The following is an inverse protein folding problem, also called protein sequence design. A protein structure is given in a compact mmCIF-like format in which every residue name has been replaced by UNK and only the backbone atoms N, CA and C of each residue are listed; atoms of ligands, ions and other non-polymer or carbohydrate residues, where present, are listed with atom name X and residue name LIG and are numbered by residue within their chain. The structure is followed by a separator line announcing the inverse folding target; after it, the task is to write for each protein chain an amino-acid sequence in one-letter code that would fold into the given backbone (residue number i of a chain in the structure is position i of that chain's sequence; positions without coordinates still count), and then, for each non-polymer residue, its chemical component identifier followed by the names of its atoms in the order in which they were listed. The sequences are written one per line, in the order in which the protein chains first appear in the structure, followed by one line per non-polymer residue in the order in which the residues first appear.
data_IF_987303265850
#
_entry.id   IF_987303265850
#
_cell.length_a   1.000
_cell.length_b   1.000
_cell.length_c   1.000
_cell.angle_alpha   90.00
_cell.angle_beta   90.00
_cell.angle_gamma   90.00
#
_symmetry.space_group_name_H-M   'P 1'
#
loop_
_entity.id
_entity.type
_entity.pdbx_description
1 polymer ?
#
# COMPACT_ATOMS: atom_id res chain seq x y z
N UNK A 1 -4.99 20.50 -1.73
CA UNK A 1 -4.44 19.76 -0.27
C UNK A 1 -5.71 18.89 0.49
N UNK A 2 -5.81 17.62 0.48
CA UNK A 2 -6.66 16.81 1.17
C UNK A 2 -6.50 16.78 3.13
N UNK A 3 -6.83 18.12 3.41
CA UNK A 3 -6.18 18.36 4.84
C UNK A 3 -7.17 17.41 5.68
N UNK A 4 -7.88 17.18 5.54
CA UNK A 4 -8.80 15.91 6.29
C UNK A 4 -8.07 14.91 5.94
N UNK A 5 -6.96 14.11 5.51
CA UNK A 5 -6.38 12.96 5.55
C UNK A 5 -5.13 13.62 6.37
N UNK A 6 -4.96 14.61 7.43
CA UNK A 6 -4.19 14.71 8.53
C UNK A 6 -4.71 14.09 9.62
N UNK A 7 -6.33 14.45 9.71
CA UNK A 7 -6.96 13.65 10.85
C UNK A 7 -8.65 12.34 10.09
N UNK A 8 -7.88 12.32 9.16
CA UNK A 8 -9.14 11.41 8.54
C UNK A 8 -9.68 9.93 9.32
N UNK A 9 -11.15 9.74 9.23
CA UNK A 9 -11.28 9.16 10.38
C UNK A 9 -11.02 7.61 9.73
N UNK A 10 -10.92 7.25 11.00
CA UNK A 10 -9.77 6.20 10.88
C UNK A 10 -10.54 4.74 11.67
N UNK A 11 -10.72 4.02 11.94
CA UNK A 11 -10.88 3.02 12.78
C UNK A 11 -10.02 1.39 13.05
N UNK A 12 -9.77 0.93 13.54
CA UNK A 12 -8.34 -0.38 14.14
C UNK A 12 -9.50 -1.60 14.65
N UNK A 13 -9.31 -2.68 14.26
CA UNK A 13 -9.53 -3.80 15.00
C UNK A 13 -10.81 -3.98 15.07
N UNK A 14 -11.64 -4.53 16.24
CA UNK A 14 -13.14 -4.30 16.29
C UNK A 14 -13.71 -3.34 16.22
N UNK A 15 -13.09 -1.96 15.60
CA UNK A 15 -13.97 -0.92 15.31
C UNK A 15 -14.20 -0.72 13.91
N UNK A 16 -13.42 -1.18 13.22
CA UNK A 16 -13.52 -1.72 11.76
C UNK A 16 -15.01 -2.47 11.53
N UNK A 17 -15.48 -3.41 11.91
CA UNK A 17 -16.12 -4.22 12.46
C UNK A 17 -17.66 -3.52 12.78
N UNK A 18 -17.35 -2.62 13.57
CA UNK A 18 -18.58 -1.83 14.10
C UNK A 18 -18.94 -0.62 13.50
N UNK A 19 -18.04 -0.37 12.84
CA UNK A 19 -18.09 1.23 11.76
C UNK A 19 -18.57 0.04 10.71
N UNK A 20 -18.61 -0.86 9.84
CA UNK A 20 -19.13 -1.74 8.86
C UNK A 20 -20.87 -2.00 9.27
N UNK A 21 -20.79 -2.43 10.16
CA UNK A 21 -22.20 -2.71 10.37
C UNK A 21 -22.78 -1.36 10.84
N UNK A 22 -22.75 -0.27 11.34
CA UNK A 22 -23.36 1.07 11.80
C UNK A 22 -23.60 1.52 10.24
N UNK A 23 -22.54 1.86 9.59
CA UNK A 23 -22.43 2.96 8.19
C UNK A 23 -23.01 2.07 7.37
N UNK A 24 -22.85 0.62 7.44
CA UNK A 24 -23.33 0.17 6.09
C UNK A 24 -24.89 -1.11 6.19
N UNK A 25 -25.02 -0.58 7.70
CA UNK A 25 -26.42 -0.67 7.38
C UNK A 25 -27.89 0.07 6.86
N UNK A 26 -27.64 1.33 6.15
CA UNK A 26 -28.43 1.95 5.50
C UNK A 26 -28.29 1.39 4.30
N UNK A 27 -29.77 1.30 3.72
CA UNK A 27 -30.32 0.10 2.72
C UNK A 27 -29.86 1.29 1.25
N UNK A 28 -29.70 2.59 1.58
CA UNK A 28 -29.16 3.63 0.26
C UNK A 28 -27.65 3.62 -0.47
N UNK A 29 -26.83 2.59 0.66
CA UNK A 29 -25.48 2.50 0.54
C UNK A 29 -25.32 1.09 -0.37
N UNK A 30 -24.37 1.21 -1.38
CA UNK A 30 -24.08 0.25 -2.32
C UNK A 30 -22.73 0.41 -2.69
N UNK A 31 -21.55 -0.80 -2.28
CA UNK A 31 -20.16 -0.68 -1.93
C UNK A 31 -19.61 -1.69 -3.51
N UNK A 32 -18.62 -1.00 -4.11
CA UNK A 32 -18.00 -1.78 -4.67
C UNK A 32 -16.41 -2.12 -3.89
N UNK A 33 -16.52 -3.36 -3.89
CA UNK A 33 -14.76 -3.90 -3.22
C UNK A 33 -13.90 -4.26 -4.55
N UNK A 34 -12.87 -3.23 -4.19
CA UNK A 34 -11.35 -3.80 -5.04
C UNK A 34 -10.49 -4.42 -4.16
N UNK A 35 -10.37 -5.98 -4.40
CA UNK A 35 -9.46 -6.22 -3.96
C UNK A 35 -8.39 -7.41 -4.17
N UNK A 36 -7.54 -8.27 -3.61
CA UNK A 36 -6.54 -9.37 -4.78
C UNK A 36 -7.39 -10.82 -4.25
N UNK A 37 -7.33 -11.71 -5.75
CA UNK A 37 -7.86 -12.76 -5.91
C UNK A 37 -6.91 -13.81 -5.91
N UNK A 38 -5.25 -13.37 -5.40
CA UNK A 38 -4.01 -13.95 -5.18
C UNK A 38 -4.20 -15.88 -3.69
N UNK A 39 -3.15 -16.23 -3.90
CA UNK A 39 -3.09 -17.02 -3.08
C UNK A 39 -2.99 -16.94 -1.19
N UNK A 40 -3.21 -15.42 -0.96
CA UNK A 40 -2.82 -14.77 0.49
C UNK A 40 -4.54 -14.87 0.67
N UNK A 41 -4.57 -16.02 1.83
CA UNK A 41 -6.30 -16.33 2.45
C UNK A 41 -7.02 -14.60 3.10
N UNK A 42 -6.27 -14.07 3.66
CA UNK A 42 -6.08 -12.62 4.31
C UNK A 42 -7.39 -11.99 3.51
N UNK A 43 -7.20 -11.85 1.73
CA UNK A 43 -8.24 -11.26 1.02
C UNK A 43 -9.18 -11.68 1.44
N UNK A 44 -9.53 -12.72 1.68
CA UNK A 44 -11.15 -13.20 2.24
C UNK A 44 -11.87 -12.23 3.16
N UNK A 45 -11.20 -11.45 4.25
CA UNK A 45 -11.63 -11.32 5.58
C UNK A 45 -12.29 -9.99 5.38
N UNK A 46 -11.78 -9.84 4.35
CA UNK A 46 -12.78 -7.46 4.12
C UNK A 46 -14.07 -8.27 3.25
N UNK A 47 -13.50 -8.80 2.31
CA UNK A 47 -15.14 -9.14 1.60
C UNK A 47 -16.12 -10.26 2.48
N UNK A 48 -15.75 -10.71 3.14
CA UNK A 48 -16.52 -11.50 4.37
C UNK A 48 -17.07 -10.24 5.72
N UNK A 49 -16.76 -9.77 5.99
CA UNK A 49 -17.20 -9.10 6.78
C UNK A 49 -17.99 -7.79 5.71
N UNK A 50 -17.71 -7.58 5.00
CA UNK A 50 -18.57 -6.51 4.18
C UNK A 50 -20.06 -7.34 3.70
N UNK A 51 -19.81 -8.52 3.16
CA UNK A 51 -21.08 -9.40 2.79
C UNK A 51 -21.94 -9.82 3.92
N UNK A 52 -21.51 -10.06 5.06
CA UNK A 52 -22.23 -10.48 5.98
C UNK A 52 -23.49 -9.41 6.37
N UNK A 53 -23.10 -7.95 5.97
CA UNK A 53 -24.09 -6.64 5.88
C UNK A 53 -24.27 -6.22 5.08
N UNK A 54 -23.91 -6.02 3.77
CA UNK A 54 -24.72 -5.53 2.68
C UNK A 54 -25.07 -6.51 1.63
N UNK A 55 -25.11 -7.50 2.13
CA UNK A 55 -25.61 -8.99 0.89
C UNK A 55 -25.50 -8.74 -0.77
N UNK A 56 -26.67 -8.45 -1.53
CA UNK A 56 -26.56 -8.20 -2.61
C UNK A 56 -26.12 -6.63 -3.07
N UNK A 57 -25.96 -5.74 -1.79
CA UNK A 57 -25.27 -4.21 -2.25
C UNK A 57 -23.96 -4.10 -2.07
N UNK A 58 -23.24 -5.28 -2.37
CA UNK A 58 -22.42 -5.45 -2.48
C UNK A 58 -21.65 -6.03 -3.80
N UNK A 59 -21.04 -5.47 -4.21
CA UNK A 59 -20.21 -5.84 -6.13
C UNK A 59 -18.60 -5.81 -5.66
N UNK A 60 -17.86 -6.36 -6.41
CA UNK A 60 -16.15 -6.79 -6.24
C UNK A 60 -15.86 -6.91 -7.72
N UNK A 61 -14.10 -6.56 -7.89
CA UNK A 61 -13.56 -6.31 -8.80
C UNK A 61 -12.26 -7.23 -7.85
N UNK A 62 -12.38 -8.10 -7.85
CA UNK A 62 -11.24 -9.21 -7.90
C UNK A 62 -9.77 -8.91 -8.92
N UNK A 63 -8.81 -8.82 -7.77
CA UNK A 63 -7.66 -8.64 -9.37
C UNK A 63 -6.27 -10.15 -8.54
N UNK A 64 -6.68 -10.51 -9.64
CA UNK A 64 -5.62 -12.22 -9.53
C UNK A 64 -4.35 -11.87 -10.19
N UNK A 65 -3.41 -11.85 -9.49
CA UNK A 65 -1.91 -11.09 -10.00
C UNK A 65 -1.16 -12.69 -10.24
N UNK A 66 -0.72 -12.68 -12.35
CA UNK A 66 -0.82 -13.73 -12.43
C UNK A 66 1.46 -13.70 -12.72
N UNK A 67 2.21 -14.35 -11.86
CA UNK A 67 3.82 -14.09 -12.27
C UNK A 67 4.50 -15.17 -12.63
N UNK A 68 5.34 -15.30 -13.54
CA UNK A 68 5.65 -16.66 -14.14
C UNK A 68 6.73 -17.48 -13.24
N UNK A 69 7.16 -17.24 -12.46
CA UNK A 69 7.58 -17.84 -11.59
C UNK A 69 6.38 -18.70 -10.15
N UNK A 70 5.27 -18.71 -10.44
CA UNK A 70 4.74 -19.42 -9.28
C UNK A 70 4.50 -20.81 -9.35
N UNK A 71 4.60 -21.18 -8.30
CA UNK A 71 4.56 -22.99 -8.21
C UNK A 71 3.11 -23.31 -8.31
N UNK A 72 3.21 -24.63 -8.74
CA UNK A 72 1.68 -25.18 -9.09
C UNK A 72 0.64 -25.33 -7.90
N UNK A 73 1.37 -25.13 -6.35
CA UNK A 73 0.33 -25.05 -5.18
C UNK A 73 0.00 -24.04 -5.06
N UNK A 74 0.81 -22.75 -5.48
CA UNK A 74 0.40 -21.19 -5.10
C UNK A 74 -0.68 -21.39 -5.97
N UNK A 75 -0.66 -21.56 -7.63
CA UNK A 75 -1.54 -21.36 -8.68
C UNK A 75 -3.04 -22.16 -8.14
N UNK A 76 -3.05 -23.20 -7.23
CA UNK A 76 -4.40 -24.18 -7.07
C UNK A 76 -4.73 -23.32 -5.63
N UNK A 77 -3.85 -23.11 -4.49
CA UNK A 77 -4.33 -21.77 -3.52
C UNK A 77 -5.02 -20.84 -3.83
N UNK A 78 -4.63 -20.06 -5.28
CA UNK A 78 -5.05 -18.89 -5.78
C UNK A 78 -6.50 -19.44 -6.49
N UNK A 79 -6.77 -20.38 -6.85
CA UNK A 79 -7.80 -20.71 -7.48
C UNK A 79 -8.90 -21.32 -6.63
N UNK A 80 -8.58 -21.77 -5.45
CA UNK A 80 -9.64 -22.20 -4.54
C UNK A 80 -9.82 -20.88 -3.83
N UNK A 81 -9.32 -20.17 -3.85
CA UNK A 81 -9.14 -18.75 -2.69
C UNK A 81 -10.11 -17.84 -3.87
N UNK A 82 -9.94 -17.71 -5.29
CA UNK A 82 -11.04 -17.03 -6.50
C UNK A 82 -12.38 -17.71 -5.91
N UNK A 83 -12.35 -19.38 -5.70
CA UNK A 83 -13.75 -19.84 -6.06
C UNK A 83 -14.19 -19.37 -4.22
N UNK A 84 -13.61 -18.81 -3.42
CA UNK A 84 -14.03 -18.67 -2.25
C UNK A 84 -15.16 -17.18 -1.87
N UNK A 85 -13.60 -16.10 -2.81
CA UNK A 85 -14.36 -15.06 -2.94
C UNK A 85 -15.65 -14.74 -3.95
N UNK A 86 -15.63 -15.73 -5.06
CA UNK A 86 -16.93 -15.78 -5.30
C UNK A 86 -18.05 -16.05 -5.23
N UNK A 87 -18.01 -17.18 -3.79
CA UNK A 87 -18.81 -17.66 -2.87
C UNK A 87 -19.46 -16.26 -2.15
N UNK A 88 -18.43 -15.38 -1.08
CA UNK A 88 -18.57 -14.67 -0.49
C UNK A 88 -19.43 -13.30 -1.41
N UNK A 89 -19.27 -12.97 -2.57
CA UNK A 89 -19.61 -11.82 -3.15
C UNK A 89 -20.13 -12.45 -4.81
N UNK A 90 -21.20 -12.88 -4.81
CA UNK A 90 -21.72 -13.54 -5.99
C UNK A 90 -21.49 -12.27 -7.49
N UNK A 91 -21.66 -11.25 -7.06
CA UNK A 91 -22.14 -9.83 -7.43
C UNK A 91 -20.36 -9.74 -7.66
N UNK A 92 -19.43 -10.29 -8.30
CA UNK A 92 -18.27 -10.03 -8.72
C UNK A 92 -17.31 -10.23 -10.19
N UNK A 93 -16.31 -9.67 -10.38
CA UNK A 93 -15.80 -10.13 -11.75
C UNK A 93 -13.52 -10.28 -11.14
N UNK A 94 -13.64 -11.09 -11.81
CA UNK A 94 -11.95 -11.03 -11.61
C UNK A 94 -11.42 -10.87 -12.65
N UNK A 95 -10.30 -10.23 -12.60
CA UNK A 95 -9.62 -9.93 -13.26
C UNK A 95 -8.43 -10.19 -13.39
N UNK A 96 -7.54 -10.66 -14.37
CA UNK A 96 -6.63 -11.74 -14.25
C UNK A 96 -5.32 -11.07 -15.22
N UNK A 97 -4.29 -10.72 -14.23
CA UNK A 97 -3.46 -9.33 -14.49
C UNK A 97 -2.20 -9.83 -14.75
N UNK A 98 -1.52 -10.81 -15.44
CA UNK A 98 0.04 -10.67 -15.80
C UNK A 98 0.94 -9.46 -15.26
N UNK A 99 1.58 -9.63 -14.18
CA UNK A 99 1.96 -8.73 -13.38
C UNK A 99 3.64 -7.93 -14.16
N UNK A 100 4.49 -9.34 -14.91
CA UNK A 100 5.28 -8.85 -16.16
C UNK A 100 5.18 -8.62 -17.18
N UNK A 101 5.62 -8.13 -18.09
CA UNK A 101 5.38 -8.36 -19.82
C UNK A 101 6.83 -9.30 -20.33
N UNK A 102 6.53 -9.80 -21.49
CA UNK A 102 7.64 -10.83 -21.69
C UNK A 102 9.17 -10.78 -21.98
N UNK A 103 9.49 -9.16 -21.67
CA UNK A 103 10.55 -8.94 -21.57
C UNK A 103 11.29 -8.66 -20.03
N UNK A 104 10.38 -9.28 -19.04
CA UNK A 104 10.06 -8.99 -17.67
C UNK A 104 9.91 -7.13 -17.41
N UNK A 105 9.64 -6.30 -18.05
CA UNK A 105 8.92 -5.39 -17.38
C UNK A 105 7.78 -5.42 -16.60
N UNK A 106 7.60 -4.80 -15.06
CA UNK A 106 6.88 -4.37 -14.34
C UNK A 106 5.75 -3.89 -15.18
N UNK A 107 4.49 -4.34 -15.91
CA UNK A 107 3.13 -3.55 -16.25
C UNK A 107 2.09 -4.02 -15.76
N UNK A 108 1.65 -4.49 -14.40
CA UNK A 108 0.72 -4.47 -13.52
C UNK A 108 -0.09 -4.17 -13.23
N UNK A 109 0.53 -3.01 -13.05
CA UNK A 109 0.04 -1.50 -12.78
C UNK A 109 -0.60 -0.78 -13.62
N UNK A 110 0.09 -0.72 -15.09
CA UNK A 110 -0.51 -0.41 -16.50
C UNK A 110 -2.05 -1.32 -16.65
N UNK A 111 -1.58 -2.57 -16.43
CA UNK A 111 -2.80 -3.55 -17.05
C UNK A 111 -4.15 -2.95 -15.91
N UNK A 112 -3.52 -3.10 -14.54
CA UNK A 112 -4.72 -2.52 -13.75
C UNK A 112 -5.78 -1.09 -13.86
N UNK A 113 -5.12 -0.46 -14.18
CA UNK A 113 -5.35 0.85 -15.21
C UNK A 113 -6.60 0.88 -16.26
N UNK A 114 -5.83 -0.05 -17.38
CA UNK A 114 -6.60 -0.16 -18.49
C UNK A 114 -8.16 -1.08 -17.84
N UNK A 115 -7.99 -2.09 -17.04
CA UNK A 115 -9.38 -3.01 -16.46
C UNK A 115 -10.36 -2.46 -15.78
N UNK A 116 -9.89 -1.35 -15.15
CA UNK A 116 -10.88 -0.60 -14.30
C UNK A 116 -11.56 0.37 -15.18
N UNK A 117 -10.35 1.10 -15.86
CA UNK A 117 -11.19 1.96 -16.71
C UNK A 117 -11.83 1.84 -18.25
N UNK A 118 -12.11 -0.06 -18.44
CA UNK A 118 -13.03 -0.33 -18.98
C UNK A 118 -14.12 -0.89 -18.44
N UNK A 119 -13.90 -0.90 -17.10
CA UNK A 119 -14.89 -1.67 -16.66
C UNK A 119 -15.70 -0.62 -15.31
N UNK A 120 -16.39 0.37 -15.69
CA UNK A 120 -16.23 1.81 -14.65
C UNK A 120 -16.92 0.96 -13.58
N UNK A 121 -16.96 2.15 -12.13
CA UNK A 121 -17.72 1.74 -11.32
C UNK A 121 -19.03 2.39 -11.65
N UNK A 122 -19.86 1.19 -11.56
CA UNK A 122 -21.55 1.75 -11.50
C UNK A 122 -22.04 2.80 -10.72
N UNK A 123 -22.72 3.54 -11.18
CA UNK A 123 -23.19 4.87 -11.12
C UNK A 123 -24.30 5.40 -9.71
N UNK A 124 -24.71 3.91 -9.26
CA UNK A 124 -25.23 3.44 -7.79
C UNK A 124 -24.31 3.30 -7.11
N UNK A 125 -23.22 2.95 -6.77
CA UNK A 125 -22.14 2.85 -5.60
C UNK A 125 -21.79 3.79 -5.31
N UNK A 126 -22.24 4.02 -3.63
CA UNK A 126 -22.23 4.64 -2.96
C UNK A 126 -20.25 5.23 -2.31
N UNK A 127 -20.08 3.81 -1.95
CA UNK A 127 -18.59 3.94 -1.88
C UNK A 127 -17.63 2.42 -2.26
N UNK A 128 -16.46 3.33 -2.74
CA UNK A 128 -15.38 2.15 -3.13
C UNK A 128 -14.47 1.94 -1.92
N UNK A 129 -14.20 0.56 -1.78
CA UNK A 129 -13.35 -0.38 -1.03
C UNK A 129 -12.53 -0.35 -1.53
N UNK A 130 -11.13 -0.14 -1.26
CA UNK A 130 -9.73 -0.97 -1.76
C UNK A 130 -9.12 -1.24 -0.96
N UNK A 131 -9.03 -2.88 -0.59
CA UNK A 131 -8.44 -3.50 -0.18
C UNK A 131 -7.16 -3.98 -0.64
N UNK A 132 -6.03 -3.64 0.33
CA UNK A 132 -4.56 -3.37 0.07
C UNK A 132 -3.93 -4.69 0.74
N UNK A 133 -4.69 -5.81 1.28
CA UNK A 133 -4.40 -6.67 2.59
C UNK A 133 -3.15 -7.67 1.79
N UNK A 134 -3.57 -8.14 0.74
CA UNK A 134 -3.07 -8.87 -0.15
C UNK A 134 -2.69 -7.99 -1.89
N UNK A 135 -2.82 -7.01 -1.93
CA UNK A 135 -2.23 -6.64 -3.33
C UNK A 135 -0.76 -6.21 -3.12
N UNK A 136 -0.30 -6.48 -4.47
CA UNK A 136 1.36 -5.76 -4.46
C UNK A 136 1.17 -4.29 -4.93
N UNK A 137 2.09 -4.00 -4.38
CA UNK A 137 2.51 -2.41 -4.39
C UNK A 137 2.08 -1.81 -5.59
N UNK A 138 2.82 -2.87 -6.63
CA UNK A 138 2.68 -2.43 -8.21
C UNK A 138 1.21 -2.45 -8.67
N UNK A 139 0.47 -3.15 -8.02
CA UNK A 139 -1.30 -3.06 -8.63
C UNK A 139 -1.72 -1.52 -7.65
N UNK A 140 -1.78 -2.66 -5.98
CA UNK A 140 -2.42 -1.36 -4.93
C UNK A 140 -2.31 0.10 -4.74
N UNK A 141 -0.87 0.97 -5.16
CA UNK A 141 -0.50 2.21 -5.44
C UNK A 141 -1.03 2.53 -6.61
N UNK A 142 -1.37 1.56 -8.10
CA UNK A 142 -1.45 2.86 -9.26
C UNK A 142 -3.51 2.86 -9.07
N UNK A 143 -4.37 1.57 -8.28
CA UNK A 143 -5.44 1.39 -8.03
C UNK A 143 -5.66 2.15 -7.19
N UNK A 144 -5.32 2.87 -5.79
CA UNK A 144 -5.46 3.63 -4.86
C UNK A 144 -5.57 4.82 -5.52
N UNK A 145 -4.49 5.02 -5.99
CA UNK A 145 -4.53 6.68 -7.00
C UNK A 145 -5.96 7.09 -7.77
N UNK A 146 -5.95 5.98 -9.12
CA UNK A 146 -6.97 6.18 -10.02
C UNK A 146 -8.46 6.11 -9.52
N UNK A 147 -8.64 5.10 -8.33
CA UNK A 147 -10.21 4.99 -7.55
C UNK A 147 -10.03 6.31 -6.30
N UNK A 148 -8.63 7.06 -5.71
CA UNK A 148 -9.61 8.25 -4.95
C UNK A 148 -9.65 9.34 -6.09
N UNK A 149 -9.28 9.60 -6.96
CA UNK A 149 -9.15 10.84 -8.19
C UNK A 149 -10.59 10.18 -8.74
N UNK A 150 -11.18 9.50 -9.12
CA UNK A 150 -12.43 8.96 -9.92
C UNK A 150 -13.30 9.40 -8.81
N UNK A 151 -13.79 8.47 -7.33
CA UNK A 151 -14.57 9.15 -6.46
C UNK A 151 -14.56 10.55 -5.97
N UNK A 152 -13.24 11.50 -6.14
CA UNK A 152 -13.13 13.15 -5.97
C UNK A 152 -13.99 13.58 -6.90
N UNK A 153 -13.41 13.10 -7.70
CA UNK A 153 -14.20 13.80 -9.23
C UNK A 153 -15.83 13.82 -9.40
N UNK A 154 -16.55 12.56 -9.05
CA UNK A 154 -17.35 12.16 -8.48
C UNK A 154 -18.23 12.93 -7.32
N UNK A 155 -17.60 13.34 -6.69
CA UNK A 155 -17.90 14.05 -5.33
C UNK A 155 -19.02 13.60 -4.10
N UNK A 156 -19.79 12.18 -4.61
CA UNK A 156 -21.02 12.22 -3.84
C UNK A 156 -20.55 10.86 -3.35
N UNK A 157 -19.01 9.84 -4.25
CA UNK A 157 -18.96 8.58 -3.58
C UNK A 157 -17.61 8.91 -2.39
N UNK A 158 -17.96 7.85 -1.43
CA UNK A 158 -16.93 7.74 -0.59
C UNK A 158 -15.78 6.66 -0.84
N UNK A 159 -14.19 6.95 -1.25
CA UNK A 159 -13.35 6.04 -1.03
C UNK A 159 -12.74 5.81 -0.05
N UNK A 160 -12.64 4.16 0.41
CA UNK A 160 -12.41 4.06 1.23
C UNK A 160 -10.42 2.86 1.14
N UNK A 161 -10.27 2.48 2.49
CA UNK A 161 -9.02 1.83 2.06
C UNK A 161 -9.33 0.86 3.48
N UNK A 162 -8.92 -0.48 2.92
CA UNK A 162 -8.99 -0.86 4.29
C UNK A 162 -7.79 -2.37 4.29
N UNK A 163 -6.96 -2.62 5.49
CA UNK A 163 -5.67 -3.17 5.16
C UNK A 163 -6.12 -4.35 6.32
N UNK A 164 -5.91 -5.60 6.38
CA UNK A 164 -5.69 -6.57 7.45
C UNK A 164 -4.24 -7.11 7.18
N UNK A 165 -3.75 -6.57 8.63
CA UNK A 165 -2.07 -6.88 8.45
C UNK A 165 -1.71 -7.77 9.54
N UNK A 166 -0.38 -8.75 9.07
CA UNK A 166 0.19 -9.58 10.07
C UNK A 166 1.37 -9.83 9.72
N UNK A 167 2.12 -8.77 11.00
CA UNK A 167 3.66 -8.15 10.32
C UNK A 167 4.71 -9.81 10.25
N UNK A 168 3.91 -10.49 11.29
CA UNK A 168 4.80 -11.95 11.53
C UNK A 168 4.49 -12.93 10.67
N UNK A 169 3.57 -13.09 9.58
CA UNK A 169 2.92 -13.58 8.16
C UNK A 169 3.40 -13.11 7.06
N UNK A 170 3.93 -11.78 7.14
CA UNK A 170 4.39 -10.93 6.29
C UNK A 170 5.91 -11.14 6.19
N UNK A 171 6.57 -11.61 7.37
CA UNK A 171 7.92 -11.77 7.32
C UNK A 171 7.79 -13.45 7.00
N UNK A 172 7.43 -14.65 6.90
CA UNK A 172 7.18 -15.78 6.30
C UNK A 172 6.82 -15.72 4.81
N UNK A 173 6.37 -14.84 4.19
CA UNK A 173 5.91 -14.62 2.68
C UNK A 173 7.86 -14.19 2.13
N UNK A 174 8.38 -15.13 1.71
CA UNK A 174 9.45 -15.33 1.17
C UNK A 174 9.33 -14.75 -0.26
N UNK A 175 10.14 -14.06 -0.80
CA UNK A 175 9.98 -13.27 -2.18
C UNK A 175 11.38 -13.50 -2.58
N UNK A 176 11.07 -13.60 -4.08
CA UNK A 176 12.06 -13.48 -5.00
C UNK A 176 12.29 -12.09 -6.38
N UNK A 177 13.37 -11.24 -5.60
CA UNK A 177 12.75 -9.90 -6.07
C UNK A 177 13.15 -10.03 -7.66
N UNK A 178 13.02 -9.09 -8.81
CA UNK A 178 13.26 -8.90 -9.91
C UNK A 178 14.12 -8.40 -10.43
N UNK A 179 15.00 -8.05 -11.25
CA UNK A 179 16.37 -7.95 -10.95
C UNK A 179 16.31 -5.70 -11.58
N UNK A 180 15.04 -5.84 -12.29
CA UNK A 180 14.29 -4.39 -12.59
C UNK A 180 13.77 -3.28 -11.39
N UNK A 181 14.65 -2.56 -10.98
CA UNK A 181 13.91 -1.37 -10.33
C UNK A 181 12.83 -0.51 -11.25
N UNK A 182 11.83 -0.10 -10.76
CA UNK A 182 10.49 0.66 -11.52
C UNK A 182 9.84 1.32 -10.69
N UNK A 183 9.48 2.82 -11.12
CA UNK A 183 8.74 3.81 -10.40
C UNK A 183 7.50 3.25 -10.56
N UNK A 184 6.94 2.98 -9.53
CA UNK A 184 5.19 2.54 -9.67
C UNK A 184 4.53 3.23 -10.59
N UNK A 185 3.46 2.88 -11.22
CA UNK A 185 2.94 3.48 -12.03
C UNK A 185 2.16 4.44 -11.60
N UNK A 186 2.16 5.73 -11.89
CA UNK A 186 1.56 7.02 -11.28
C UNK A 186 2.28 7.84 -10.28
N UNK A 187 3.65 6.67 -9.86
CA UNK A 187 4.57 8.02 -8.83
C UNK A 187 5.91 7.85 -9.62
N UNK A 188 6.10 8.09 -10.98
CA UNK A 188 7.08 8.46 -11.38
C UNK A 188 7.32 9.87 -10.70
N UNK A 189 9.11 9.86 -10.74
CA UNK A 189 9.49 11.73 -10.55
C UNK A 189 8.93 12.87 -11.18
N UNK A 190 8.45 13.63 -10.83
CA UNK A 190 8.44 14.90 -11.39
C UNK A 190 9.77 15.64 -12.32
N UNK A 191 9.24 15.33 -13.62
CA UNK A 191 10.45 16.00 -14.52
C UNK A 191 10.53 17.55 -14.72
N UNK A 192 10.72 17.88 -13.48
CA UNK A 192 10.08 19.56 -13.18
C UNK A 192 10.93 20.48 -14.23
N UNK A 193 11.15 21.01 -14.68
CA UNK A 193 12.13 22.43 -15.31
C UNK A 193 12.72 23.47 -14.10
N UNK A 194 13.30 22.64 -13.26
CA UNK A 194 13.48 23.84 -12.11
C UNK A 194 14.77 23.74 -12.58
N UNK A 195 15.21 25.39 -12.62
CA UNK A 195 16.81 26.00 -12.58
C UNK A 195 17.52 25.36 -11.39
N UNK A 196 17.47 25.27 -10.27
CA UNK A 196 17.97 24.51 -9.09
C UNK A 196 18.53 23.37 -9.37
N UNK A 197 19.44 23.19 -8.63
CA UNK A 197 20.11 21.86 -8.53
C UNK A 197 19.21 20.88 -7.67
N UNK A 198 18.90 19.81 -8.45
CA UNK A 198 18.11 18.59 -7.50
C UNK A 198 18.62 17.82 -6.52
N UNK A 199 18.17 17.63 -5.59
CA UNK A 199 18.67 17.54 -4.26
C UNK A 199 17.84 15.72 -4.20
N UNK A 200 17.80 14.83 -4.66
CA UNK A 200 16.98 14.12 -4.14
C UNK A 200 17.23 12.93 -2.79
N UNK A 201 16.52 12.95 -2.32
CA UNK A 201 15.80 12.35 -1.07
C UNK A 201 15.45 11.56 -0.90
N UNK A 202 16.11 10.17 -0.77
CA UNK A 202 15.98 8.62 0.03
C UNK A 202 15.35 8.17 0.89
N UNK A 203 14.46 7.91 0.58
CA UNK A 203 13.37 6.83 2.20
C UNK A 203 13.38 5.79 2.35
N UNK A 204 13.93 4.70 2.57
CA UNK A 204 14.20 3.22 2.47
C UNK A 204 13.14 2.94 3.52
N UNK A 205 12.32 2.06 3.58
CA UNK A 205 10.99 1.28 4.68
C UNK A 205 11.88 0.36 4.77
N UNK A 206 12.74 -0.08 5.67
CA UNK A 206 13.16 -1.03 6.52
C UNK A 206 12.30 -2.16 6.96
N UNK A 207 12.70 -3.38 6.41
CA UNK A 207 12.20 -4.87 6.84
C UNK A 207 12.74 -5.86 6.63
N UNK A 208 12.40 -7.01 7.32
CA UNK A 208 13.52 -8.49 7.44
C UNK A 208 13.28 -9.02 6.15
N UNK A 209 14.92 -9.05 6.23
CA UNK A 209 15.42 -9.74 4.52
C UNK A 209 15.51 -8.98 3.52
N UNK A 210 15.04 -7.76 3.41
CA UNK A 210 15.26 -6.93 2.25
C UNK A 210 16.28 -5.87 2.29
N UNK A 211 17.46 -6.52 2.67
CA UNK A 211 18.67 -5.65 2.64
C UNK A 211 19.24 -5.34 1.33
N UNK A 212 19.58 -6.42 0.98
CA UNK A 212 20.05 -6.73 -1.30
C UNK A 212 18.79 -5.77 -2.00
N UNK A 213 17.52 -5.92 -1.40
CA UNK A 213 16.38 -5.29 -2.45
C UNK A 213 16.76 -3.38 -2.10
N UNK A 214 16.92 -3.21 -1.08
CA UNK A 214 16.88 -1.58 -0.35
C UNK A 214 18.53 -1.40 -1.21
N UNK A 215 19.57 -1.87 -1.56
CA UNK A 215 20.94 -1.99 -1.55
C UNK A 215 20.79 -1.57 -2.80
N UNK A 216 20.22 -2.65 -3.85
CA UNK A 216 19.62 -2.12 -5.21
C UNK A 216 19.40 -1.20 -5.79
N UNK A 217 18.28 -0.83 -4.92
CA UNK A 217 17.13 0.24 -5.26
C UNK A 217 18.11 2.16 -5.14
N UNK A 218 18.55 1.88 -4.11
CA UNK A 218 20.04 2.75 -3.45
C UNK A 218 21.25 3.01 -4.80
N UNK A 219 21.52 2.08 -5.32
CA UNK A 219 22.59 1.95 -5.75
C UNK A 219 21.91 2.57 -7.59
N UNK A 220 20.69 2.65 -7.77
CA UNK A 220 20.00 3.23 -8.74
C UNK A 220 19.93 4.48 -9.16
N UNK A 221 20.07 5.45 -7.74
CA UNK A 221 20.42 6.98 -7.93
C UNK A 221 21.54 7.08 -8.00
N UNK A 222 22.41 7.45 -8.64
CA UNK A 222 23.99 7.74 -8.36
C UNK A 222 24.89 8.26 -7.48
N UNK A 223 23.70 9.12 -7.07
CA UNK A 223 24.03 10.26 -5.91
C UNK A 223 22.76 10.48 -4.98
N UNK A 224 22.22 10.07 -3.78
CA UNK A 224 21.96 10.72 -2.70
C UNK A 224 22.11 11.65 -2.09
N UNK A 225 21.35 12.95 -2.05
CA UNK A 225 21.43 14.03 -1.24
C UNK A 225 21.36 13.46 0.35
N UNK A 226 20.38 12.99 0.65
CA UNK A 226 19.69 12.38 2.10
C UNK A 226 19.45 11.17 2.27
N UNK A 227 19.82 10.06 3.53
CA UNK A 227 18.64 9.10 2.78
C UNK A 227 18.02 9.16 4.42
N UNK A 228 16.98 9.18 4.47
CA UNK A 228 15.79 8.81 5.69
C UNK A 228 15.26 7.35 5.82
N UNK A 229 16.15 6.87 6.99
CA UNK A 229 15.60 5.34 6.39
C UNK A 229 14.60 5.35 7.60
N UNK A 230 13.30 4.35 7.46
CA UNK A 230 12.11 4.54 8.47
C UNK A 230 12.24 2.82 8.83
N UNK A 231 12.16 3.17 10.43
CA UNK A 231 11.63 2.35 11.08
C UNK A 231 10.29 1.94 11.48
N UNK A 232 9.47 0.66 11.59
CA UNK A 232 8.72 0.29 12.44
C UNK A 232 8.68 0.35 13.90
N UNK A 233 8.08 1.79 14.38
CA UNK A 233 7.91 1.75 15.81
C UNK A 233 6.44 2.94 16.15
N UNK A 234 6.18 2.70 16.97
CA UNK A 234 5.81 1.34 17.76
C UNK A 234 5.43 0.08 17.01
N UNK A 235 5.77 -0.96 17.07
CA UNK A 235 5.66 -1.98 16.71
C UNK A 235 5.13 -2.90 17.63
N UNK A 236 4.51 -4.40 17.17
CA UNK A 236 3.94 -4.97 17.74
C UNK A 236 5.47 -5.92 19.08
N UNK A 237 6.26 -6.57 18.19
CA UNK A 237 7.38 -6.54 18.60
C UNK A 237 8.67 -5.48 19.05
N UNK A 238 8.31 -5.09 20.42
CA UNK A 238 9.21 -3.69 20.96
C UNK A 238 10.30 -3.81 20.73
N UNK A 239 11.03 -4.87 20.12
CA UNK A 239 12.76 -5.03 19.50
C UNK A 239 12.57 -4.75 18.46
N UNK A 240 11.36 -4.91 17.19
CA UNK A 240 11.49 -4.87 16.17
C UNK A 240 12.45 -3.81 14.82
N UNK A 241 12.55 -2.64 15.54
CA UNK A 241 13.28 -1.58 15.20
C UNK A 241 14.98 -1.56 15.53
N UNK A 242 15.29 -2.30 16.52
CA UNK A 242 16.57 -2.74 17.08
C UNK A 242 17.31 -3.60 16.30
N UNK A 243 16.30 -5.11 15.89
CA UNK A 243 16.60 -6.23 15.05
C UNK A 243 17.15 -6.04 13.70
N UNK A 244 16.02 -4.45 13.12
CA UNK A 244 16.45 -4.02 12.12
C UNK A 244 17.69 -3.22 11.81
N UNK A 245 17.95 -2.21 13.18
CA UNK A 245 19.03 -1.38 12.83
C UNK A 245 20.16 -2.46 13.01
N UNK A 246 19.92 -3.42 13.45
CA UNK A 246 21.08 -4.65 13.52
C UNK A 246 21.20 -5.43 12.17
N UNK A 247 19.91 -5.74 11.37
CA UNK A 247 20.25 -6.36 10.01
C UNK A 247 20.96 -5.54 9.27
N UNK A 248 20.69 -4.44 9.52
CA UNK A 248 21.28 -3.25 8.33
C UNK A 248 22.40 -2.39 8.64
N UNK A 249 23.16 -2.68 9.29
CA UNK A 249 24.26 -2.09 10.39
C UNK A 249 25.08 -1.95 9.63
N UNK A 250 25.58 -2.74 8.64
CA UNK A 250 26.47 -3.00 7.28
C UNK A 250 26.05 -1.50 6.08
N UNK A 251 25.01 -1.57 6.14
CA UNK A 251 24.06 -0.78 5.01
C UNK A 251 24.16 0.49 5.48
N UNK A 252 23.32 1.13 7.13
CA UNK A 252 23.21 2.10 7.59
C UNK A 252 24.44 2.56 7.79
N UNK A 253 26.09 1.71 8.23
CA UNK A 253 26.89 3.02 8.90
C UNK A 253 27.99 2.60 7.70
N UNK A 254 28.02 1.72 6.68
CA UNK A 254 29.46 1.66 6.61
C UNK A 254 28.91 1.91 4.65
N UNK A 255 27.84 1.71 4.13
CA UNK A 255 27.52 1.31 2.87
C UNK A 255 26.92 2.81 2.66
N UNK A 256 25.67 3.20 3.28
CA UNK A 256 24.63 4.58 3.12
C UNK A 256 25.69 5.66 3.84
N UNK A 257 26.07 4.95 5.01
CA UNK A 257 27.10 6.43 5.87
C UNK A 257 26.29 7.36 6.48
N UNK A 258 24.72 7.12 6.85
CA UNK A 258 23.63 7.87 7.52
C UNK A 258 24.14 8.41 8.88
N UNK A 259 23.35 10.12 8.21
CA UNK A 259 23.24 10.17 10.04
C UNK A 259 22.51 9.40 11.19
N UNK A 260 22.74 8.91 12.25
CA UNK A 260 21.51 8.60 13.09
C UNK A 260 20.28 9.18 13.15
N UNK A 261 20.58 10.69 13.28
CA UNK A 261 19.23 11.31 13.20
C UNK A 261 18.46 11.97 12.37
N UNK A 262 19.04 10.98 11.05
CA UNK A 262 17.51 10.83 9.71
C UNK A 262 17.05 9.60 9.75
N UNK A 263 17.54 9.12 10.45
CA UNK A 263 16.18 7.82 10.82
C UNK A 263 14.98 8.30 11.57
N UNK A 264 14.02 7.65 10.67
CA UNK A 264 12.35 8.37 10.99
C UNK A 264 11.42 6.99 11.43
N UNK A 265 11.04 7.38 12.39
CA UNK A 265 9.90 6.24 12.81
C UNK A 265 8.57 6.54 12.81
N UNK A 266 8.03 5.19 12.36
CA UNK A 266 6.41 5.44 12.03
C UNK A 266 5.98 4.00 12.50
N UNK A 267 4.55 4.36 13.03
CA UNK A 267 3.84 3.15 13.37
C UNK A 267 3.25 2.32 12.79
N UNK A 268 3.73 0.49 13.07
CA UNK A 268 3.22 -0.30 12.33
C UNK A 268 1.99 -0.47 11.99
N UNK A 269 1.29 -0.06 13.18
CA UNK A 269 0.05 -0.06 13.37
C UNK A 269 -1.23 0.57 13.03
N UNK A 270 -0.42 2.52 12.51
CA UNK A 270 -1.15 3.41 12.36
C UNK A 270 -0.79 3.86 10.95
N UNK A 271 -1.55 3.81 9.53
CA UNK A 271 -0.73 4.34 8.70
C UNK A 271 -0.98 5.97 8.41
N UNK A 272 -2.16 6.63 9.46
CA UNK A 272 -1.95 7.77 9.58
C UNK A 272 -0.77 8.65 10.29
N UNK A 273 0.04 7.77 10.99
CA UNK A 273 0.95 8.17 12.19
C UNK A 273 2.53 8.39 10.98
N UNK A 274 2.63 7.11 9.80
CA UNK A 274 3.39 6.61 8.77
C UNK A 274 3.24 8.52 7.85
N UNK A 275 2.00 8.85 7.33
CA UNK A 275 1.48 9.53 6.77
C UNK A 275 1.91 11.29 7.23
N UNK A 276 1.23 11.03 8.51
CA UNK A 276 1.99 12.60 8.97
C UNK A 276 3.23 12.68 8.95
N UNK A 277 3.95 11.57 9.38
CA UNK A 277 5.58 11.58 9.34
C UNK A 277 6.09 12.16 8.36
N UNK A 278 5.76 11.52 7.23
CA UNK A 278 6.66 11.93 5.91
C UNK A 278 5.95 12.98 5.45
N UNK A 279 5.03 13.39 5.71
CA UNK A 279 4.72 15.02 5.11
C UNK A 279 5.03 16.00 6.13
N UNK A 280 5.43 15.89 7.46
CA UNK A 280 5.89 16.73 8.22
C UNK A 280 7.63 16.87 7.75
N UNK A 281 8.43 15.41 7.51
CA UNK A 281 9.55 15.28 6.53
C UNK A 281 9.84 15.83 5.21
N UNK A 282 8.50 16.20 4.56
CA UNK A 282 8.06 16.97 3.22
C UNK A 282 8.53 17.62 3.28
N UNK A 283 7.66 18.85 4.18
CA UNK A 283 7.66 20.27 4.73
C UNK A 283 8.64 20.88 5.48
N UNK A 284 9.39 20.32 6.08
CA UNK A 284 10.46 20.57 7.04
C UNK A 284 12.26 20.20 5.64
N UNK A 285 12.52 19.74 4.69
CA UNK A 285 12.98 19.84 3.69
C UNK A 285 12.78 21.02 2.64
N UNK A 286 11.71 21.03 2.34
CA UNK A 286 10.94 21.37 1.31
C UNK A 286 11.60 23.14 1.72
N UNK A 287 10.79 23.48 3.41
CA UNK A 287 11.74 24.32 3.57
C UNK A 287 13.19 25.09 3.99
N UNK A 288 13.61 23.80 4.51
CA UNK A 288 15.10 24.07 4.62
C UNK A 288 15.60 24.12 3.44
N UNK A 289 15.46 23.79 2.12
CA UNK A 289 16.32 23.75 0.87
C UNK A 289 15.59 24.61 0.20
N UNK A 290 14.04 25.70 0.21
CA UNK A 290 14.20 26.43 -0.73
C UNK A 290 14.90 27.94 -1.32
N UNK A 291 14.79 28.21 -2.28
CA UNK A 291 15.63 28.64 -2.93
C UNK A 291 17.06 28.17 -3.41
N UNK A 292 17.77 26.91 -2.61
CA UNK A 292 18.65 26.40 -3.20
C UNK A 292 18.90 25.36 -3.98
N UNK A 293 17.93 24.34 -3.39
CA UNK A 293 17.96 22.93 -3.93
C UNK A 293 16.42 22.73 -4.44
N UNK A 294 15.88 21.98 -5.64
CA UNK A 294 15.13 21.45 -5.61
C UNK A 294 14.83 19.92 -5.32
N UNK A 295 14.30 19.78 -4.02
CA UNK A 295 14.15 18.84 -3.28
C UNK A 295 13.06 17.32 -3.45
N UNK A 296 13.89 16.46 -4.31
CA UNK A 296 12.83 15.21 -4.96
C UNK A 296 12.80 13.84 -3.48
N UNK A 297 11.59 13.46 -3.31
CA UNK A 297 11.49 12.75 -1.96
C UNK A 297 11.46 11.28 -3.40
N UNK A 298 11.93 10.41 -2.97
CA UNK A 298 11.59 8.96 -3.59
C UNK A 298 11.17 7.69 -2.02
N UNK A 299 10.40 7.23 -2.36
CA UNK A 299 9.87 6.44 -0.94
C UNK A 299 10.45 4.98 -2.03
N UNK A 300 11.00 4.26 -0.85
CA UNK A 300 10.56 2.64 -0.74
C UNK A 300 10.07 1.89 0.13
N UNK A 301 9.08 1.64 0.04
CA UNK A 301 8.42 1.35 1.02
C UNK A 301 7.69 -0.03 1.35
N UNK A 302 8.65 -0.81 1.53
CA UNK A 302 8.75 -2.54 1.58
C UNK A 302 8.67 -3.30 2.67
N UNK A 303 8.16 -4.08 2.95
CA UNK A 303 7.51 -4.77 4.54
C UNK A 303 5.59 -4.65 5.08
N UNK A 304 6.05 -3.85 5.91
CA UNK A 304 4.07 -3.60 6.34
C UNK A 304 3.60 -2.62 5.38
N UNK A 305 2.62 -3.71 5.30
CA UNK A 305 1.14 -3.16 4.31
C UNK A 305 0.65 -1.56 5.04
N UNK A 306 0.79 -1.47 6.30
CA UNK A 306 0.38 0.10 6.84
C UNK A 306 1.09 0.90 6.80
N UNK A 307 2.27 0.40 7.05
CA UNK A 307 3.31 2.09 6.36
C UNK A 307 3.00 2.08 5.05
N UNK A 308 2.70 0.91 4.12
CA UNK A 308 2.82 1.01 3.10
C UNK A 308 1.82 1.92 2.78
N UNK A 309 1.01 2.02 3.19
CA UNK A 309 -0.37 2.66 3.27
C UNK A 309 -0.23 3.99 3.05
N UNK A 310 0.68 4.34 4.48
CA UNK A 310 0.45 6.06 4.98
C UNK A 310 2.09 6.32 3.90
N UNK A 311 2.81 5.45 3.34
CA UNK A 311 3.90 6.31 2.04
C UNK A 311 3.03 6.24 0.79
N UNK A 312 1.94 5.68 0.76
CA UNK A 312 0.95 5.63 -0.81
C UNK A 312 0.61 7.18 -0.01
N UNK A 313 -0.43 7.44 0.87
CA UNK A 313 -0.72 8.41 1.16
C UNK A 313 0.00 9.50 0.86
N UNK A 314 1.54 10.07 1.43
CA UNK A 314 2.45 11.00 1.70
C UNK A 314 2.63 11.32 0.13
N UNK A 315 2.94 9.88 -0.85
CA UNK A 315 3.15 10.19 -2.19
C UNK A 315 2.03 10.53 -2.97
N UNK A 316 0.60 10.41 -3.22
CA UNK A 316 -0.18 10.98 -3.43
C UNK A 316 -0.26 12.55 -3.15
N UNK A 317 -0.40 12.66 -1.85
CA UNK A 317 -0.48 14.25 -1.48
C UNK A 317 0.49 14.96 -1.67
N UNK A 318 1.62 15.05 -1.59
CA UNK A 318 2.87 16.10 -2.13
C UNK A 318 3.45 15.03 -3.23
N UNK A 319 3.32 14.65 -4.30
CA UNK A 319 3.47 14.27 -5.13
C UNK A 319 5.03 13.22 -5.57
N UNK A 320 5.04 12.68 -4.30
CA UNK A 320 6.83 12.05 -4.10
C UNK A 320 6.79 11.36 -5.10
N UNK A 321 7.59 10.61 -5.62
CA UNK A 321 8.35 9.59 -6.58
C UNK A 321 8.45 8.04 -5.37
N UNK A 322 7.91 6.89 -5.91
CA UNK A 322 7.79 5.61 -5.41
C UNK A 322 8.56 4.49 -6.26
N UNK A 323 9.63 4.25 -5.78
CA UNK A 323 10.80 3.26 -6.00
C UNK A 323 10.45 2.10 -5.65
N UNK A 324 10.10 0.96 -6.26
CA UNK A 324 10.49 -0.53 -5.84
C UNK A 324 10.65 -1.94 -7.12
N UNK A 325 11.14 -2.83 -6.26
CA UNK A 325 11.08 -3.89 -6.90
C UNK A 325 10.23 -4.79 -7.19
N UNK A 326 9.75 -5.10 -8.17
CA UNK A 326 8.27 -5.98 -8.09
C UNK A 326 8.87 -7.20 -8.25
N UNK A 327 8.37 -8.34 -7.10
CA UNK A 327 8.68 -9.84 -7.45
C UNK A 327 8.09 -10.43 -8.67
N UNK A 328 9.00 -11.94 -8.78
CA UNK A 328 8.80 -12.11 -9.98
C UNK A 328 8.45 -13.68 -8.76
N UNK A 329 8.42 -14.00 -7.78
CA UNK A 329 8.16 -15.31 -7.75
C UNK A 329 7.87 -15.37 -5.88
N UNK A 330 6.92 -15.63 -4.90
CA UNK A 330 6.73 -16.09 -3.82
C UNK A 330 7.25 -17.48 -3.58
N UNK A 331 7.24 -17.84 -2.10
CA UNK A 331 7.58 -19.03 -1.84
C UNK A 331 6.86 -18.32 0.03
N UNK A 332 5.89 -19.29 0.08
CA UNK A 332 4.82 -19.34 1.03
C UNK A 332 5.18 -20.81 1.58
N UNK A 333 5.79 -21.31 2.61
CA UNK A 333 5.92 -22.13 3.56
C UNK A 333 4.32 -21.76 4.53
N UNK A 334 3.21 -22.28 4.52
CA UNK A 334 2.24 -22.37 5.07
C UNK A 334 2.49 -23.26 6.53
N UNK A 335 3.33 -22.81 7.65
CA UNK A 335 3.05 -23.91 8.80
C UNK A 335 0.69 -23.26 9.07
N UNK A 336 0.58 -24.25 9.43
CA UNK A 336 -0.50 -24.24 9.93
C UNK A 336 -0.73 -22.98 11.20
N UNK A 337 -1.85 -22.40 11.08
CA UNK A 337 -1.88 -21.18 11.83
C UNK A 337 -1.72 -21.79 13.62
N UNK A 338 -0.97 -21.57 14.25
CA UNK A 338 -1.31 -21.79 16.29
C UNK A 338 -2.09 -20.73 16.53
N UNK A 339 -3.07 -21.56 17.17
CA UNK A 339 -3.64 -20.90 18.15
C UNK A 339 -2.79 -19.68 19.48
N UNK A 340 -1.62 -19.80 19.33
CA UNK A 340 -0.18 -18.97 19.74
C UNK A 340 0.05 -17.84 18.59
N UNK A 341 -0.31 -17.95 17.45
CA UNK A 341 0.02 -17.02 16.37
C UNK A 341 -0.91 -15.92 16.85
N UNK A 342 0.26 -14.34 16.73
CA UNK A 342 -0.96 -13.29 17.00
C UNK A 342 -1.73 -12.73 15.66
N UNK A 343 -3.10 -12.22 16.06
CA UNK A 343 -3.94 -12.39 15.33
C UNK A 343 -4.00 -11.16 14.42
N UNK A 344 -4.60 -10.89 13.01
CA UNK A 344 -4.65 -10.35 12.22
C UNK A 344 -5.14 -8.80 13.15
N UNK A 345 -3.99 -7.64 12.46
CA UNK A 345 -4.44 -6.15 12.77
C UNK A 345 -5.54 -5.70 11.86
N UNK A 346 -6.75 -4.91 11.85
CA UNK A 346 -7.08 -4.35 10.80
C UNK A 346 -7.32 -2.72 10.77
N UNK A 347 -7.21 -2.67 9.50
CA UNK A 347 -7.04 -1.01 9.74
C UNK A 347 -8.08 -1.05 8.29
N UNK A 348 -9.19 0.32 8.91
CA UNK A 348 -9.76 1.22 7.82
C UNK A 348 -10.23 2.40 7.94
N UNK A 349 -9.69 2.95 7.22
CA UNK A 349 -9.72 5.05 6.46
C UNK A 349 -10.68 4.95 5.74
N UNK A 350 -10.84 6.12 5.95
CA UNK A 350 -12.20 6.90 4.82
C UNK A 350 -11.12 8.00 4.35
N UNK A 351 -10.62 7.81 2.67
CA UNK A 351 -10.10 9.15 2.32
C UNK A 351 -10.59 10.20 1.58
N UNK A 352 -11.79 9.82 1.12
CA UNK A 352 -12.80 10.86 0.41
C UNK A 352 -14.07 10.79 0.48
N UNK A 353 -14.84 11.47 0.10
CA UNK A 353 -16.35 11.30 0.23
C UNK A 353 -17.10 12.63 0.83
N UNK A 354 -18.77 12.27 0.90
CA UNK A 354 -19.53 13.07 1.91
C UNK A 354 -19.36 13.08 3.51
N UNK A 355 -18.57 12.39 3.88
CA UNK A 355 -18.49 12.19 5.24
C UNK A 355 -17.70 13.27 5.74
N UNK A 356 -16.29 13.91 4.98
CA UNK A 356 -15.99 15.36 5.22
C UNK A 356 -16.57 16.74 4.94
N UNK A 357 -18.00 16.77 4.06
CA UNK A 357 -18.81 17.42 4.15
C UNK A 357 -19.02 18.46 5.20
N UNK A 358 -18.47 19.53 4.99
CA UNK A 358 -17.97 20.47 6.06
C UNK A 358 -17.02 20.55 7.05
N UNK A 359 -16.13 20.12 6.94
CA UNK A 359 -14.72 20.08 6.79
C UNK A 359 -14.30 21.14 6.65
N UNK A 360 -13.88 22.18 7.67
CA UNK A 360 -13.05 23.57 7.23
C UNK A 360 -11.84 24.05 7.98
N UNK A 361 -11.12 24.62 7.45
CA UNK A 361 -9.79 25.20 7.98
C UNK A 361 -10.38 25.98 9.33
N UNK A 362 -10.01 25.58 10.41
CA UNK A 362 -9.33 26.21 11.55
C UNK A 362 -8.41 26.60 11.74
#
# INVERSE_FOLDING_TARGET
MREHWSNCITNFDDDVASFIRDYFADPSRRVLLVAAAGFDPRSQRVSQLLADTLDERLSAYYIREERPGATDELVKRADANETALKAIVPASKVFVLPVFADDGAPVGGARLVSEILANPIPADVTDVILDLSALSIGIGFPAAKLLLEECEEDGNRAFHLMIVSNPELDDQISSVPSSRISPVKGFAPDVGMSALEVAPVWIPQLARGRASTLTQIGASSGNWYKICPVLPFPARNPRRADDLLTEFQTELVDEWEIDPRDIVYASEKNPLDCYRTLSTLKQRIDRTMEGTYDPRMVLSPLGSKVLAAGAMMAAIEHGMSVQYVETESYDFSAAKPSPSDPPDMMVHLVLSGPLYAGYSEE
#
